data_IF_457487399440
#
_entry.id   IF_457487399440
#
_cell.length_a   1.000
_cell.length_b   1.000
_cell.length_c   1.000
_cell.angle_alpha   90.00
_cell.angle_beta   90.00
_cell.angle_gamma   90.00
#
_symmetry.space_group_name_H-M   'P 1'
#
loop_
_entity.id
_entity.type
_entity.pdbx_description
1 polymer ?
#
# COMPACT_ATOMS: atom_id res chain seq x y z
N UNK A 1 3.30 6.49 6.23
CA UNK A 1 1.88 6.74 5.85
C UNK A 1 1.72 7.36 6.94
N UNK A 2 0.25 8.57 7.19
CA UNK A 2 0.12 9.17 8.65
C UNK A 2 -1.63 9.16 8.22
N UNK A 3 -2.33 8.78 9.42
CA UNK A 3 -3.84 9.26 8.81
C UNK A 3 -4.85 8.80 10.60
N UNK A 4 -5.70 8.10 10.46
CA UNK A 4 -6.70 7.88 11.59
C UNK A 4 -7.67 6.58 11.62
N UNK A 5 -8.20 5.52 12.12
CA UNK A 5 -8.91 4.50 12.01
C UNK A 5 -9.99 5.00 13.15
N UNK A 6 -11.18 3.91 12.51
CA UNK A 6 -12.04 4.52 13.95
C UNK A 6 -12.44 2.82 14.58
N UNK A 7 -12.47 2.17 15.60
CA UNK A 7 -13.05 0.94 16.28
C UNK A 7 -14.38 0.73 15.46
N UNK A 8 -14.87 -0.53 14.96
CA UNK A 8 -16.12 -1.20 15.15
C UNK A 8 -16.31 -0.54 13.44
N UNK A 9 -15.77 0.25 13.01
CA UNK A 9 -15.88 0.64 11.57
C UNK A 9 -15.33 -0.29 10.32
N UNK A 10 -15.90 -0.51 9.03
CA UNK A 10 -15.45 -1.67 8.48
C UNK A 10 -15.13 -1.08 7.25
N UNK A 11 -15.60 0.04 6.35
CA UNK A 11 -15.45 0.75 5.64
C UNK A 11 -14.48 1.79 6.02
N UNK A 12 -13.50 2.02 5.39
CA UNK A 12 -12.47 2.73 5.43
C UNK A 12 -12.96 4.71 5.27
N UNK A 13 -13.91 4.59 4.08
CA UNK A 13 -14.31 6.43 4.08
C UNK A 13 -15.30 6.65 5.29
N UNK A 14 -15.99 5.75 5.89
CA UNK A 14 -17.00 5.90 6.92
C UNK A 14 -16.08 5.89 8.14
N UNK A 15 -15.42 5.46 8.59
CA UNK A 15 -14.47 5.35 9.10
C UNK A 15 -13.36 6.63 9.66
N UNK A 16 -13.19 6.78 8.29
CA UNK A 16 -12.50 8.30 8.02
C UNK A 16 -13.19 9.67 8.75
N UNK A 17 -14.67 9.45 8.44
CA UNK A 17 -15.25 10.23 8.97
C UNK A 17 -15.85 10.46 10.55
N UNK A 18 -16.47 9.09 10.92
CA UNK A 18 -16.76 9.07 11.98
C UNK A 18 -15.88 9.84 13.44
N UNK A 19 -16.99 10.03 14.15
CA UNK A 19 -16.27 10.07 16.00
C UNK A 19 -16.00 9.01 16.32
N UNK A 20 -14.63 9.88 17.25
CA UNK A 20 -13.81 9.03 17.86
C UNK A 20 -12.75 8.10 17.35
N UNK A 21 -12.54 8.83 15.97
CA UNK A 21 -11.19 8.47 15.33
C UNK A 21 -9.86 8.60 16.09
N UNK A 22 -8.76 7.49 15.78
CA UNK A 22 -7.90 7.05 16.31
C UNK A 22 -6.28 7.10 15.66
N UNK A 23 -5.24 8.01 15.74
CA UNK A 23 -4.34 8.00 14.85
C UNK A 23 -3.55 6.85 14.76
N UNK A 24 -3.80 6.51 13.35
CA UNK A 24 -3.01 5.27 12.95
C UNK A 24 -1.41 5.78 11.76
N UNK A 25 -0.41 4.88 12.46
CA UNK A 25 0.97 5.47 11.27
C UNK A 25 1.16 4.22 10.58
N UNK A 26 1.98 4.05 9.67
CA UNK A 26 2.90 3.14 9.85
C UNK A 26 4.64 3.99 8.47
N UNK A 27 5.68 3.34 8.93
CA UNK A 27 6.59 3.67 8.13
C UNK A 27 7.44 2.05 7.49
N UNK A 28 7.36 1.95 6.66
CA UNK A 28 8.16 0.92 5.78
C UNK A 28 9.24 0.75 5.09
N UNK A 29 10.30 0.21 4.64
CA UNK A 29 10.81 0.08 3.71
C UNK A 29 10.54 -1.39 3.14
N UNK A 30 10.40 -0.92 1.69
CA UNK A 30 10.13 -1.94 0.63
C UNK A 30 10.86 -2.51 -0.56
N UNK A 31 11.38 -3.70 -0.38
CA UNK A 31 12.43 -4.54 -0.97
C UNK A 31 11.79 -5.35 -1.64
N UNK A 32 12.04 -5.46 -3.67
CA UNK A 32 11.97 -6.25 -4.13
C UNK A 32 13.47 -7.31 -3.65
N UNK A 33 13.54 -8.56 -3.60
CA UNK A 33 14.42 -9.27 -3.38
C UNK A 33 15.05 -10.02 -4.76
N UNK A 34 14.20 -10.01 -5.92
CA UNK A 34 14.49 -9.82 -7.24
C UNK A 34 13.79 -8.66 -8.02
N UNK A 35 14.58 -7.75 -8.64
CA UNK A 35 13.94 -6.71 -9.22
C UNK A 35 13.40 -7.25 -10.97
N UNK A 36 14.39 -8.17 -11.45
CA UNK A 36 14.15 -8.69 -12.37
C UNK A 36 12.70 -9.54 -12.67
N UNK A 37 12.56 -10.43 -11.59
CA UNK A 37 11.19 -11.24 -11.53
C UNK A 37 10.20 -10.01 -10.66
N UNK A 38 10.51 -8.89 -9.80
CA UNK A 38 9.49 -8.16 -10.12
C UNK A 38 8.69 -7.33 -10.91
N UNK A 39 9.44 -7.32 -11.97
CA UNK A 39 8.86 -6.43 -13.14
C UNK A 39 7.88 -7.77 -13.85
N UNK A 40 8.41 -8.85 -13.80
CA UNK A 40 7.81 -9.16 -14.89
C UNK A 40 6.57 -10.27 -14.59
N UNK A 41 6.23 -10.28 -13.13
CA UNK A 41 5.33 -10.97 -12.23
C UNK A 41 4.33 -10.50 -12.36
N UNK A 42 2.57 -10.49 -12.96
CA UNK A 42 1.74 -9.75 -12.88
C UNK A 42 1.69 -9.43 -11.14
N UNK A 43 2.50 -10.14 -10.02
CA UNK A 43 1.44 -9.75 -8.86
C UNK A 43 2.62 -8.68 -8.33
N UNK A 44 3.63 -8.32 -9.16
CA UNK A 44 4.76 -7.35 -8.65
C UNK A 44 5.05 -7.11 -7.35
N UNK A 45 5.39 -8.46 -6.59
CA UNK A 45 5.08 -8.38 -4.81
C UNK A 45 6.60 -8.08 -4.46
N UNK A 46 6.60 -7.42 -3.62
CA UNK A 46 7.74 -7.00 -2.73
C UNK A 46 7.09 -7.44 -1.07
N UNK A 47 9.04 -7.28 -0.76
CA UNK A 47 8.55 -7.51 0.81
C UNK A 47 8.67 -6.36 1.78
N UNK A 48 7.59 -5.96 2.72
CA UNK A 48 7.39 -4.93 3.74
C UNK A 48 7.75 -5.01 5.03
N UNK A 49 8.70 -4.29 5.64
CA UNK A 49 9.61 -4.15 6.54
C UNK A 49 9.22 -2.69 7.43
N UNK A 50 9.50 -2.79 8.66
CA UNK A 50 9.21 -1.56 9.58
C UNK A 50 8.14 -1.78 10.84
N UNK A 51 7.28 -0.51 10.76
CA UNK A 51 6.56 -0.67 11.89
C UNK A 51 4.90 -0.41 11.70
N UNK A 52 4.03 -0.65 12.24
CA UNK A 52 3.22 0.11 12.46
C UNK A 52 2.70 1.02 14.00
N UNK A 53 1.71 1.97 13.84
CA UNK A 53 1.90 2.27 15.45
C UNK A 53 -0.07 3.12 15.15
N UNK A 54 -0.40 2.42 16.14
CA UNK A 54 -1.92 2.80 16.18
C UNK A 54 -1.91 3.16 17.89
N UNK A 55 -1.65 4.42 17.59
CA UNK A 55 -1.48 5.31 19.31
C UNK A 55 -3.03 5.44 19.63
N UNK A 56 -2.90 4.99 21.37
CA UNK A 56 -3.96 4.38 22.06
C UNK A 56 -4.64 3.16 22.41
N UNK A 57 -4.12 1.87 21.32
CA UNK A 57 -4.01 1.32 21.35
C UNK A 57 -2.52 -0.21 21.39
N UNK A 58 -1.45 0.30 22.17
CA UNK A 58 -0.39 -0.29 21.97
C UNK A 58 0.75 0.33 21.19
N UNK A 59 0.64 1.16 20.67
CA UNK A 59 1.59 1.92 20.47
C UNK A 59 2.37 1.42 19.17
N UNK A 60 4.00 1.51 19.25
CA UNK A 60 4.83 1.34 18.00
C UNK A 60 5.04 -0.60 17.97
N UNK A 61 4.73 -1.06 16.88
CA UNK A 61 5.05 -2.29 17.01
C UNK A 61 5.39 -2.71 15.52
N UNK A 62 6.69 -3.63 15.49
CA UNK A 62 7.10 -4.03 14.41
C UNK A 62 6.42 -5.21 13.59
N UNK A 63 6.41 -4.74 12.20
CA UNK A 63 5.84 -5.63 11.31
C UNK A 63 6.51 -6.73 11.21
N UNK A 64 6.16 -8.24 11.40
CA UNK A 64 6.25 -9.51 11.45
C UNK A 64 6.37 -10.24 10.46
N UNK A 65 5.64 -9.96 9.24
CA UNK A 65 5.74 -9.75 8.30
C UNK A 65 4.87 -9.27 6.77
N UNK A 66 5.27 -8.42 6.27
CA UNK A 66 4.99 -7.93 4.92
C UNK A 66 5.02 -7.96 3.82
N UNK A 67 3.72 -7.92 3.34
CA UNK A 67 4.07 -7.76 1.54
C UNK A 67 3.19 -6.53 0.98
N UNK A 68 3.82 -6.12 -0.66
CA UNK A 68 3.72 -5.19 -0.91
C UNK A 68 3.40 -5.36 -2.37
N UNK A 69 2.32 -5.14 -3.17
CA UNK A 69 1.57 -5.32 -4.42
C UNK A 69 1.61 -3.67 -5.40
N UNK A 70 3.05 -3.61 -6.26
CA UNK A 70 2.65 -2.49 -7.24
C UNK A 70 1.66 -2.70 -7.79
N UNK A 71 0.92 -1.83 -8.25
CA UNK A 71 -0.02 -1.70 -9.83
C UNK A 71 -0.45 -2.86 -10.27
N UNK A 72 -1.00 -3.95 -9.48
CA UNK A 72 -1.96 -5.34 -9.52
C UNK A 72 -3.33 -4.99 -10.15
N UNK A 73 -3.56 -5.65 -11.19
CA UNK A 73 -4.96 -5.48 -11.88
C UNK A 73 -6.07 -6.47 -10.61
N UNK A 74 -7.26 -5.42 -10.07
CA UNK A 74 -8.39 -6.19 -9.39
C UNK A 74 -8.97 -7.15 -10.34
N UNK A 75 -9.14 -7.25 -11.63
CA UNK A 75 -10.40 -7.81 -12.56
C UNK A 75 -9.52 -8.16 -13.91
N UNK A 76 -8.33 -9.36 -14.12
CA UNK A 76 -7.77 -8.90 -15.50
C UNK A 76 -9.12 -9.73 -16.17
N UNK A 77 -9.04 -8.86 -17.37
CA UNK A 77 -10.27 -9.50 -18.79
C UNK A 77 -11.72 -9.20 -18.19
N UNK A 78 -11.72 -7.88 -17.48
CA UNK A 78 -13.73 -7.37 -17.49
C UNK A 78 -13.07 -6.18 -18.59
N UNK A 79 -13.67 -5.30 -19.47
CA UNK A 79 -13.41 -4.44 -19.84
C UNK A 79 -14.29 -3.51 -18.71
N UNK A 80 -13.87 -2.77 -17.95
CA UNK A 80 -14.50 -2.17 -16.86
C UNK A 80 -13.34 -0.92 -15.64
N UNK A 81 -12.97 0.11 -16.63
CA UNK A 81 -12.20 1.00 -15.57
C UNK A 81 -10.17 0.43 -15.29
N UNK A 82 -9.42 1.19 -16.75
CA UNK A 82 -8.71 1.18 -16.55
C UNK A 82 -7.71 1.14 -15.06
N UNK A 83 -7.93 0.27 -13.46
CA UNK A 83 -7.80 0.41 -12.41
C UNK A 83 -7.01 -0.12 -11.79
N UNK A 84 -5.48 0.16 -11.47
CA UNK A 84 -4.60 -0.60 -10.91
C UNK A 84 -4.68 -0.35 -9.44
N UNK A 85 -4.64 -1.28 -8.61
CA UNK A 85 -4.02 -1.42 -7.34
C UNK A 85 -2.50 -1.19 -6.56
N UNK A 86 -2.22 -0.48 -5.46
CA UNK A 86 -1.58 -0.85 -4.59
C UNK A 86 -1.51 -1.26 -3.59
N UNK A 87 -1.28 -2.79 -2.97
CA UNK A 87 -1.89 -3.42 -1.63
C UNK A 87 -0.80 -3.43 -1.00
N UNK A 88 -1.15 -3.46 0.11
CA UNK A 88 -0.21 -3.05 1.26
C UNK A 88 -0.93 -4.66 2.61
N UNK A 89 0.29 -5.49 2.73
CA UNK A 89 -0.42 -6.48 4.14
C UNK A 89 0.61 -6.50 4.99
N UNK A 90 0.11 -6.31 6.40
CA UNK A 90 1.02 -6.31 7.31
C UNK A 90 0.53 -7.32 8.45
N UNK A 91 1.23 -7.80 8.94
CA UNK A 91 1.17 -8.30 10.05
C UNK A 91 1.91 -7.94 11.47
N UNK A 92 1.56 -7.70 12.49
CA UNK A 92 1.62 -7.52 13.64
C UNK A 92 0.82 -7.63 15.04
N UNK A 93 1.43 -8.05 16.03
CA UNK A 93 1.11 -7.96 17.36
C UNK A 93 1.01 -6.51 17.96
N UNK A 94 -0.27 -6.26 18.21
CA UNK A 94 -0.42 -5.25 18.99
C UNK A 94 -0.26 -5.10 20.53
N UNK A 95 -0.45 -3.88 21.14
CA UNK A 95 -0.19 -4.00 22.88
C UNK A 95 -0.55 -4.77 23.48
N UNK A 96 -2.17 -5.23 23.26
CA UNK A 96 -2.43 -6.54 24.03
C UNK A 96 -2.45 -7.85 23.73
N UNK A 97 -1.36 -7.97 22.68
CA UNK A 97 -1.05 -9.59 22.49
C UNK A 97 -1.40 -10.29 21.02
N UNK A 98 -2.74 -9.32 20.64
CA UNK A 98 -3.47 -9.96 19.65
C UNK A 98 -2.52 -10.13 18.46
N UNK A 99 -2.60 -10.76 17.93
CA UNK A 99 -2.52 -10.99 15.96
C UNK A 99 -3.36 -9.65 15.22
N UNK A 100 -2.54 -8.84 14.77
CA UNK A 100 -3.50 -8.12 14.04
C UNK A 100 -3.25 -7.86 12.63
N UNK A 101 -3.87 -7.91 11.31
CA UNK A 101 -3.51 -7.40 10.02
C UNK A 101 -3.81 -5.94 9.98
N UNK A 102 -2.65 -4.87 9.04
CA UNK A 102 -3.20 -4.12 8.24
C UNK A 102 -3.44 -4.24 7.12
N UNK A 103 -4.22 -4.66 6.41
CA UNK A 103 -4.69 -4.56 4.91
C UNK A 103 -5.11 -2.69 4.62
N UNK A 104 -4.44 -2.76 3.55
CA UNK A 104 -4.45 -1.30 2.66
C UNK A 104 -4.22 -1.41 1.30
N UNK A 105 -5.10 -0.32 0.68
CA UNK A 105 -5.38 -0.32 -0.87
C UNK A 105 -4.99 1.47 -0.91
N UNK A 106 -3.88 1.32 -2.11
CA UNK A 106 -4.54 2.86 -3.04
C UNK A 106 -5.16 2.58 -4.60
N UNK A 107 -6.41 3.20 -4.84
CA UNK A 107 -7.04 2.95 -6.07
C UNK A 107 -5.70 4.06 -7.11
N UNK A 108 -5.56 3.13 -7.80
CA UNK A 108 -4.92 3.86 -9.18
C UNK A 108 -5.79 4.06 -10.19
N UNK A 109 -6.27 4.93 -10.53
CA UNK A 109 -7.39 5.05 -11.77
C UNK A 109 -7.10 5.97 -12.38
N UNK A 110 -7.02 5.16 -13.98
CA UNK A 110 -7.02 6.19 -15.27
C UNK A 110 -7.39 7.49 -15.66
N UNK A 111 -6.39 8.11 -15.67
CA UNK A 111 -6.80 9.98 -15.58
C UNK A 111 -5.74 10.98 -16.15
N UNK A 112 -6.01 12.02 -16.06
CA UNK A 112 -4.86 13.36 -16.15
C UNK A 112 -3.64 12.61 -15.67
N UNK A 113 -2.52 13.49 -15.52
CA UNK A 113 -0.89 13.38 -14.95
C UNK A 113 -1.55 14.33 -13.70
N UNK A 114 -2.25 15.25 -13.94
CA UNK A 114 -2.67 15.73 -11.63
C UNK A 114 -3.60 14.59 -11.19
N UNK A 115 -3.91 13.59 -11.69
CA UNK A 115 -4.25 12.15 -10.69
C UNK A 115 -3.38 11.74 -10.19
N UNK A 116 -2.17 11.79 -10.29
CA UNK A 116 -1.12 10.51 -10.32
C UNK A 116 -0.81 11.14 -8.38
N UNK A 117 -0.95 12.09 -8.14
CA UNK A 117 -0.60 12.79 -6.88
C UNK A 117 -1.51 12.59 -5.79
N UNK A 118 -3.38 12.87 -6.07
CA UNK A 118 -3.91 11.96 -5.17
C UNK A 118 -3.97 10.73 -4.65
N UNK A 119 -4.11 10.05 -6.11
CA UNK A 119 -4.51 8.79 -6.10
C UNK A 119 -3.06 7.62 -5.59
N UNK A 120 -2.00 8.39 -5.46
CA UNK A 120 -0.28 7.34 -5.20
C UNK A 120 -0.54 8.22 -3.49
N UNK A 121 -0.81 9.15 -2.77
CA UNK A 121 -1.34 9.52 -1.70
C UNK A 121 -2.10 9.03 -0.69
N UNK A 122 -3.39 8.50 -1.21
CA UNK A 122 -4.39 8.54 -0.32
C UNK A 122 -4.87 6.76 -0.41
N UNK A 123 -4.59 6.32 1.08
CA UNK A 123 -4.61 4.52 1.24
C UNK A 123 -6.02 4.65 2.26
N UNK A 124 -6.86 3.83 1.98
CA UNK A 124 -8.03 2.84 2.73
C UNK A 124 -7.10 1.76 3.30
N UNK A 125 -7.80 2.01 4.22
CA UNK A 125 -6.97 0.68 5.30
C UNK A 125 -8.05 0.20 6.29
N UNK A 126 -8.01 -1.31 6.71
CA UNK A 126 -8.95 -1.93 7.54
C UNK A 126 -7.79 -2.55 8.16
N UNK A 127 -8.04 -2.76 9.65
CA UNK A 127 -7.52 -3.39 10.86
C UNK A 127 -7.96 -4.88 11.12
N UNK A 128 -7.61 -5.88 10.38
CA UNK A 128 -8.56 -7.22 10.65
C UNK A 128 -8.24 -7.74 11.94
N UNK A 129 -8.80 -8.56 12.48
CA UNK A 129 -8.49 -9.58 13.90
C UNK A 129 -7.85 -10.76 13.02
N UNK A 130 -6.44 -11.28 13.66
CA UNK A 130 -5.59 -12.45 13.61
C UNK A 130 -4.83 -11.65 12.10
N UNK A 131 -3.72 -12.73 11.88
CA UNK A 131 -3.00 -12.86 10.60
C UNK A 131 -3.55 -13.10 9.80
N UNK A 132 -4.24 -12.10 8.53
CA UNK A 132 -5.09 -12.94 7.81
C UNK A 132 -4.76 -12.68 6.02
N UNK A 133 -4.32 -13.77 5.64
CA UNK A 133 -4.08 -13.48 4.24
C UNK A 133 -4.93 -12.68 3.57
N UNK A 134 -4.57 -13.00 1.85
CA UNK A 134 -4.98 -11.76 0.84
C UNK A 134 -6.67 -12.68 0.76
N UNK A 135 -6.19 -14.45 0.51
CA UNK A 135 -7.18 -14.86 0.36
C UNK A 135 -8.66 -15.27 1.14
N UNK A 136 -8.36 -14.74 2.64
CA UNK A 136 -8.81 -15.34 3.86
C UNK A 136 -9.16 -13.92 4.20
N UNK A 137 -9.11 -12.80 3.63
CA UNK A 137 -9.70 -11.35 4.23
C UNK A 137 -11.31 -11.06 3.59
N UNK A 138 -11.64 -11.99 2.72
CA UNK A 138 -13.81 -11.64 2.75
C UNK A 138 -14.33 -12.58 3.79
N UNK A 139 -13.46 -13.29 4.51
CA UNK A 139 -14.33 -13.77 5.71
C UNK A 139 -13.87 -13.48 6.90
N UNK A 140 -12.90 -12.38 6.81
CA UNK A 140 -12.10 -11.75 8.68
C UNK A 140 -12.77 -10.94 9.12
N UNK A 141 -12.99 -10.86 10.09
CA UNK A 141 -13.21 -9.27 11.13
C UNK A 141 -12.58 -8.21 11.11
N UNK A 142 -13.08 -7.28 10.70
CA UNK A 142 -12.63 -5.54 10.41
C UNK A 142 -12.93 -4.90 11.75
N UNK A 143 -11.74 -5.11 13.03
CA UNK A 143 -11.68 -4.56 14.05
C UNK A 143 -12.01 -2.62 13.78
N UNK A 144 -10.71 -1.78 12.85
CA UNK A 144 -11.35 -0.69 12.29
C UNK A 144 -10.91 -0.97 11.42
N UNK A 145 -11.53 0.39 10.77
CA UNK A 145 -11.31 1.25 9.52
C UNK A 145 -11.05 2.35 9.30
N UNK A 146 -10.30 3.17 8.09
CA UNK A 146 -9.95 4.39 8.08
C UNK A 146 -9.28 4.89 6.77
N UNK A 147 -8.68 5.81 6.61
CA UNK A 147 -7.92 6.50 5.88
C UNK A 147 -6.27 7.17 6.51
N UNK A 148 -4.88 6.98 5.61
CA UNK A 148 -4.12 6.84 5.66
C UNK A 148 -3.82 8.17 4.32
N UNK A 149 -2.79 8.92 4.74
CA UNK A 149 -2.31 10.07 3.81
C UNK A 149 -0.44 9.89 4.18
N UNK A 150 0.06 10.10 2.76
CA UNK A 150 1.63 10.86 2.63
C UNK A 150 1.74 12.37 1.96
N UNK A 151 2.46 12.68 2.90
CA UNK A 151 2.33 13.99 1.89
C UNK A 151 2.84 13.87 0.24
N UNK A 152 2.69 14.53 -0.29
CA UNK A 152 3.40 15.12 -1.79
C UNK A 152 4.89 14.78 -1.84
N UNK A 153 5.48 16.09 -0.85
CA UNK A 153 6.99 15.93 -0.70
C UNK A 153 7.74 14.89 0.05
N UNK A 154 7.03 13.98 0.95
CA UNK A 154 7.10 13.03 1.56
C UNK A 154 7.62 11.66 0.81
N UNK A 155 6.42 12.00 -0.37
CA UNK A 155 6.14 10.74 -1.64
C UNK A 155 7.65 11.10 -2.47
N UNK A 156 7.93 12.28 -2.66
CA UNK A 156 8.85 12.74 -3.73
C UNK A 156 10.57 12.38 -3.35
N UNK A 157 9.98 12.78 -2.16
CA UNK A 157 11.55 12.49 -0.94
C UNK A 157 11.67 10.69 -0.93
N UNK A 158 10.77 9.93 -0.43
CA UNK A 158 10.34 8.68 -1.04
C UNK A 158 11.19 7.41 -2.04
N UNK A 159 10.62 8.43 -3.50
CA UNK A 159 11.04 7.74 -4.90
C UNK A 159 12.87 8.33 -4.96
N UNK A 160 13.18 8.99 -3.79
CA UNK A 160 14.82 8.99 -4.21
C UNK A 160 15.76 8.15 -2.72
N UNK A 161 14.66 7.54 -2.64
CA UNK A 161 15.18 6.38 -1.35
C UNK A 161 15.19 4.93 -1.86
N UNK A 162 14.74 4.94 -3.50
CA UNK A 162 15.02 3.61 -3.98
C UNK A 162 16.34 3.35 -4.25
N UNK A 163 16.82 2.28 -3.62
CA UNK A 163 18.40 1.43 -3.34
C UNK A 163 18.21 -0.09 -4.31
N UNK A 164 19.68 0.11 -5.36
CA UNK A 164 19.56 -1.37 -5.50
C UNK A 164 20.82 -2.02 -4.93
N UNK A 165 20.99 -3.03 -4.27
CA UNK A 165 22.52 -4.24 -4.05
C UNK A 165 22.40 -5.26 -4.78
N UNK A 166 23.67 -5.38 -5.47
CA UNK A 166 23.96 -6.86 -6.12
C UNK A 166 25.24 -6.07 -7.26
N UNK A 167 25.64 -6.89 -7.68
CA UNK A 167 26.71 -6.69 -8.91
C UNK A 167 26.17 -5.82 -10.28
N UNK A 168 24.97 -6.03 -10.40
CA UNK A 168 24.35 -5.01 -11.41
C UNK A 168 23.16 -3.91 -11.55
N UNK A 169 23.65 -3.45 -9.82
CA UNK A 169 22.67 -2.30 -9.20
C UNK A 169 22.28 -1.10 -9.71
N UNK A 170 22.94 -0.47 -11.03
CA UNK A 170 22.85 0.49 -11.60
C UNK A 170 21.91 0.32 -12.82
N UNK A 171 22.09 -1.24 -13.28
CA UNK A 171 21.13 -1.04 -14.52
C UNK A 171 19.50 -1.47 -13.52
N UNK A 172 19.87 -2.49 -12.53
CA UNK A 172 18.10 -2.73 -12.15
C UNK A 172 17.53 -1.60 -11.97
N UNK A 173 18.03 -0.23 -10.85
CA UNK A 173 17.83 0.91 -10.75
C UNK A 173 17.41 1.31 -12.14
N UNK A 174 17.89 1.18 -13.39
CA UNK A 174 17.37 1.75 -14.63
C UNK A 174 16.07 0.83 -14.73
N UNK A 175 15.96 -0.40 -14.44
CA UNK A 175 14.88 -1.47 -15.14
C UNK A 175 14.00 -0.84 -14.17
N UNK A 176 13.86 -0.75 -13.03
CA UNK A 176 13.17 -0.58 -12.29
C UNK A 176 12.42 0.94 -12.26
N UNK A 177 13.11 2.01 -12.98
CA UNK A 177 12.88 3.15 -13.37
C UNK A 177 12.21 3.34 -14.76
N UNK A 178 12.29 2.55 -15.42
CA UNK A 178 11.84 2.44 -16.48
C UNK A 178 10.48 1.93 -16.35
N UNK A 179 10.34 0.68 -15.43
CA UNK A 179 8.98 -0.47 -15.23
C UNK A 179 8.28 0.87 -14.44
N UNK A 180 8.56 1.72 -13.35
CA UNK A 180 7.67 2.44 -12.54
C UNK A 180 7.41 3.64 -13.57
N UNK A 181 8.22 3.93 -14.83
CA UNK A 181 7.70 5.34 -15.06
C UNK A 181 6.68 4.80 -16.82
N UNK A 182 6.87 3.74 -16.93
CA UNK A 182 5.92 2.79 -17.93
C UNK A 182 4.60 2.61 -17.16
N UNK A 183 4.35 1.96 -16.12
CA UNK A 183 3.25 1.80 -15.50
C UNK A 183 2.51 3.53 -15.30
N UNK A 184 2.92 4.29 -14.57
CA UNK A 184 2.79 5.74 -14.43
C UNK A 184 2.30 6.06 -16.10
N UNK A 185 3.00 6.16 -17.00
CA UNK A 185 2.50 6.27 -18.47
C UNK A 185 1.43 5.25 -18.83
N UNK A 186 1.18 4.27 -18.43
CA UNK A 186 -0.50 3.41 -18.61
C UNK A 186 -1.40 3.91 -18.46
N UNK A 187 -1.11 4.28 -16.76
CA UNK A 187 -2.39 4.69 -16.07
C UNK A 187 -2.53 6.56 -15.82
N UNK A 188 -1.52 7.09 -16.47
CA UNK A 188 -1.93 8.73 -16.61
C UNK A 188 -1.36 9.62 -17.84
N UNK A 189 -0.67 8.51 -18.93
CA UNK A 189 -0.39 8.70 -20.40
C UNK A 189 -1.97 10.10 -20.98
N UNK A 190 -1.60 10.55 -21.76
CA UNK A 190 -2.63 11.28 -22.51
C UNK A 190 -3.07 10.26 -23.46
N UNK A 191 -4.45 10.53 -23.35
CA UNK A 191 -5.26 9.17 -24.48
C UNK A 191 -4.69 9.60 -25.62
N UNK A 192 -4.59 8.80 -26.63
CA UNK A 192 -3.92 8.44 -27.98
C UNK A 192 -5.33 9.57 -28.99
N UNK A 193 -4.71 10.67 -29.07
CA UNK A 193 -5.97 11.43 -29.89
C UNK A 193 -6.44 10.69 -31.61
#
# INVERSE_FOLDING_TARGET
MKGSVTYGETDPRTGAKAEGRRPLSFRLTITADDTDRFVREPGHEARAEGWVDASGHGGRRRVEHGTFNLFVDPSPGVDGEDRRLMKYRLFYTDGDGHARTLSGVKNVLHGPPTRIWPDTSTLYVRLLDGHVGEAEEDGAEVVAAGVLHIRLTDFARQLTTFRTSGPDGAESLLNFGRFFAGELWEVYGPDPV
#
